data_IF_937763947560
#
_entry.id   IF_937763947560
#
_cell.length_a   1.000
_cell.length_b   1.000
_cell.length_c   1.000
_cell.angle_alpha   90.00
_cell.angle_beta   90.00
_cell.angle_gamma   90.00
#
_symmetry.space_group_name_H-M   'P 1'
#
loop_
_entity.id
_entity.type
_entity.pdbx_description
1 polymer ?
#
# COMPACT_ATOMS: atom_id res chain seq x y z
N UNK A 1 45.47 22.34 46.66
CA UNK A 1 44.67 22.31 45.15
C UNK A 1 44.82 20.78 45.32
N UNK A 2 43.48 20.23 45.11
CA UNK A 2 43.35 18.71 44.95
C UNK A 2 43.60 18.64 43.66
N UNK A 3 43.82 17.17 43.32
CA UNK A 3 44.54 16.56 41.99
C UNK A 3 42.41 15.56 41.57
N UNK A 4 42.53 15.71 40.23
CA UNK A 4 41.38 15.11 39.63
C UNK A 4 41.56 13.58 39.30
N UNK A 5 40.77 13.40 40.08
CA UNK A 5 40.70 11.25 40.31
C UNK A 5 40.13 11.06 38.64
N UNK A 6 41.40 10.87 37.64
CA UNK A 6 40.27 10.24 36.70
C UNK A 6 39.67 8.92 36.69
N UNK A 7 38.23 8.96 36.74
CA UNK A 7 37.70 7.79 36.30
C UNK A 7 37.52 7.11 35.74
N UNK A 8 38.93 6.08 35.00
CA UNK A 8 38.54 5.36 33.82
C UNK A 8 37.20 4.25 33.98
N UNK A 9 36.44 4.95 33.20
CA UNK A 9 35.51 3.85 32.78
C UNK A 9 35.85 3.26 31.89
N UNK A 10 36.52 2.25 32.03
CA UNK A 10 36.77 1.41 30.89
C UNK A 10 35.78 1.11 30.13
N UNK A 11 35.25 1.90 28.77
CA UNK A 11 34.24 1.10 28.20
C UNK A 11 34.86 -0.15 27.08
N UNK A 12 34.27 -1.01 27.40
CA UNK A 12 34.88 -2.26 27.13
C UNK A 12 34.56 -2.07 25.16
N UNK A 13 35.85 -2.43 24.61
CA UNK A 13 35.62 -2.51 23.02
C UNK A 13 34.94 -3.86 22.74
N UNK A 14 33.50 -3.42 22.69
CA UNK A 14 32.92 -4.66 22.52
C UNK A 14 31.14 -5.15 21.75
N UNK A 15 30.95 -3.76 21.99
CA UNK A 15 29.64 -3.66 21.26
C UNK A 15 29.80 -2.16 19.45
N UNK A 16 31.05 -2.65 18.81
CA UNK A 16 30.67 -2.49 17.22
C UNK A 16 29.44 -2.90 17.12
N UNK A 17 28.53 -2.20 17.29
CA UNK A 17 27.14 -2.14 16.43
C UNK A 17 27.83 -2.44 15.39
N UNK A 18 27.84 -3.81 14.71
CA UNK A 18 27.93 -4.36 13.23
C UNK A 18 26.92 -3.49 12.72
N UNK A 19 27.54 -2.53 11.99
CA UNK A 19 26.03 -1.67 11.23
C UNK A 19 25.77 -3.03 10.01
N UNK A 20 24.36 -2.64 9.38
CA UNK A 20 23.57 -3.13 8.86
C UNK A 20 24.71 -3.25 7.50
N UNK A 21 24.93 -4.86 6.88
CA UNK A 21 25.63 -5.47 5.61
C UNK A 21 25.27 -4.45 4.74
N UNK A 22 25.76 -3.77 3.36
CA UNK A 22 25.20 -3.40 2.36
C UNK A 22 24.18 -4.53 1.75
N UNK A 23 24.33 -5.61 1.52
CA UNK A 23 23.75 -7.00 1.21
C UNK A 23 22.62 -6.81 1.72
N UNK A 24 22.43 -6.87 3.61
CA UNK A 24 21.41 -6.32 4.27
C UNK A 24 20.30 -5.66 3.83
N UNK A 25 21.21 -3.98 3.47
CA UNK A 25 19.91 -3.10 3.28
C UNK A 25 19.74 -3.20 2.06
N UNK A 26 20.04 -3.84 0.83
CA UNK A 26 19.78 -3.93 -0.25
C UNK A 26 18.61 -4.99 -0.28
N UNK A 27 18.33 -5.86 0.61
CA UNK A 27 17.40 -7.10 1.03
C UNK A 27 16.03 -5.97 1.52
N UNK A 28 16.51 -5.22 2.56
CA UNK A 28 15.42 -4.16 3.09
C UNK A 28 14.96 -3.43 1.98
N UNK A 29 15.64 -3.06 1.00
CA UNK A 29 14.95 -2.09 0.09
C UNK A 29 14.16 -3.16 -0.89
N UNK A 30 14.58 -3.75 -1.23
CA UNK A 30 13.44 -4.98 -1.71
C UNK A 30 12.19 -4.95 -0.64
N UNK A 31 12.45 -5.88 0.24
CA UNK A 31 11.02 -6.07 1.33
C UNK A 31 10.31 -4.41 1.13
N UNK A 32 11.05 -3.12 1.49
CA UNK A 32 10.33 -2.15 1.37
C UNK A 32 9.61 -2.24 -0.03
N UNK A 33 9.53 -2.46 -1.07
CA UNK A 33 8.97 -2.54 -2.31
C UNK A 33 8.36 -3.48 -2.60
N UNK A 34 8.19 -4.72 -2.07
CA UNK A 34 7.52 -5.38 -2.48
C UNK A 34 5.92 -5.05 -1.61
N UNK A 35 6.36 -4.77 -0.33
CA UNK A 35 5.61 -3.87 0.72
C UNK A 35 4.68 -3.34 -0.26
N UNK A 36 5.33 -2.16 -0.35
CA UNK A 36 4.89 -0.94 -1.19
C UNK A 36 3.77 -0.66 -2.59
N UNK A 37 4.60 -2.46 -3.09
CA UNK A 37 3.73 -2.50 -4.06
C UNK A 37 2.14 -3.41 -4.16
N UNK A 38 2.12 -3.78 -2.72
CA UNK A 38 0.97 -4.59 -1.89
C UNK A 38 -0.28 -3.08 -1.75
N UNK A 39 0.87 -2.17 -1.02
CA UNK A 39 -0.23 -1.16 -0.58
C UNK A 39 -0.46 -0.43 -1.98
N UNK A 40 0.22 -0.45 -2.70
CA UNK A 40 -0.56 0.55 -4.04
C UNK A 40 -1.36 -0.45 -4.99
N UNK A 41 -1.68 -1.43 -4.81
CA UNK A 41 -2.62 -2.73 -5.09
C UNK A 41 -4.15 -2.66 -4.16
N UNK A 42 -3.48 -2.64 -3.08
CA UNK A 42 -4.75 -2.26 -1.85
C UNK A 42 -5.52 -0.53 -2.10
N UNK A 43 -4.64 0.58 -3.04
CA UNK A 43 -5.08 1.77 -3.49
C UNK A 43 -6.07 2.04 -4.41
N UNK A 44 -5.47 0.93 -5.54
CA UNK A 44 -6.06 1.30 -7.01
C UNK A 44 -7.38 0.26 -6.77
N UNK A 45 -7.36 -0.85 -6.34
CA UNK A 45 -8.43 -1.55 -5.78
C UNK A 45 -9.83 -1.12 -5.24
N UNK A 46 -9.53 -0.06 -3.89
CA UNK A 46 -10.14 0.23 -3.25
C UNK A 46 -10.82 1.80 -4.48
N UNK A 47 -9.97 2.31 -5.00
CA UNK A 47 -10.44 3.38 -5.99
C UNK A 47 -11.24 3.29 -7.07
N UNK A 48 -11.00 1.86 -7.97
CA UNK A 48 -11.87 1.51 -8.91
C UNK A 48 -12.91 0.78 -8.22
N UNK A 49 -13.02 0.03 -7.46
CA UNK A 49 -14.61 -0.38 -6.75
C UNK A 49 -15.55 0.96 -6.47
N UNK A 50 -14.65 2.25 -5.75
CA UNK A 50 -15.59 3.22 -5.46
C UNK A 50 -16.08 3.74 -6.68
N UNK A 51 -14.91 4.10 -8.11
CA UNK A 51 -15.36 4.87 -9.43
C UNK A 51 -16.59 3.50 -9.89
N UNK A 52 -16.27 2.55 -10.28
CA UNK A 52 -17.07 1.63 -11.02
C UNK A 52 -17.60 0.54 -9.64
N UNK A 53 -18.36 0.65 -8.95
CA UNK A 53 -18.66 -0.32 -8.14
C UNK A 53 -19.59 -1.29 -9.16
N UNK A 54 -18.93 -2.31 -9.45
CA UNK A 54 -19.47 -3.59 -10.63
C UNK A 54 -19.60 -4.46 -9.44
N UNK A 55 -20.94 -5.46 -9.66
CA UNK A 55 -22.16 -6.62 -8.41
C UNK A 55 -20.76 -7.55 -8.67
N UNK A 56 -19.55 -7.55 -8.97
CA UNK A 56 -18.82 -8.70 -9.06
C UNK A 56 -17.59 -8.64 -8.84
N UNK A 57 -16.55 -7.74 -7.90
CA UNK A 57 -15.61 -7.98 -6.81
C UNK A 57 -16.05 -8.82 -5.86
N UNK A 58 -15.62 -9.87 -5.35
CA UNK A 58 -15.65 -10.32 -4.05
C UNK A 58 -15.50 -10.02 -2.56
N UNK A 59 -15.91 -10.29 -1.74
CA UNK A 59 -15.86 -9.43 -0.54
C UNK A 59 -14.29 -9.04 -0.17
N UNK A 60 -14.22 -8.14 0.00
CA UNK A 60 -13.28 -7.22 0.65
C UNK A 60 -13.28 -7.95 1.94
N UNK A 61 -12.34 -8.89 2.69
CA UNK A 61 -12.15 -9.65 4.06
C UNK A 61 -11.92 -8.46 5.20
N UNK A 62 -12.96 -7.64 5.56
CA UNK A 62 -13.23 -7.01 6.89
C UNK A 62 -13.42 -8.03 7.48
N UNK A 63 -12.65 -8.93 8.36
CA UNK A 63 -12.93 -9.38 9.51
C UNK A 63 -13.84 -9.10 10.76
N UNK A 64 -15.10 -8.83 10.54
CA UNK A 64 -15.86 -8.55 11.82
C UNK A 64 -16.49 -9.71 12.56
N UNK A 65 -15.87 -10.10 13.79
CA UNK A 65 -16.74 -11.19 14.29
C UNK A 65 -17.84 -11.35 14.71
N UNK A 66 -18.79 -12.32 14.88
CA UNK A 66 -20.14 -12.35 15.07
C UNK A 66 -20.51 -12.24 16.69
N UNK A 67 -22.26 -11.75 16.34
CA UNK A 67 -23.06 -11.41 17.31
C UNK A 67 -23.36 -12.60 18.38
N UNK A 68 -24.28 -12.04 19.47
CA UNK A 68 -25.28 -13.01 19.20
C UNK A 68 -26.47 -12.05 20.06
N UNK A 69 -27.43 -12.10 19.35
CA UNK A 69 -28.79 -11.92 20.02
C UNK A 69 -29.63 -12.60 20.75
N UNK A 70 -30.07 -12.53 21.64
CA UNK A 70 -30.76 -13.52 22.68
C UNK A 70 -32.51 -13.97 22.01
N UNK A 71 -32.64 -15.40 21.66
CA UNK A 71 -33.48 -15.84 21.17
C UNK A 71 -35.08 -15.44 22.63
N UNK A 72 -36.04 -15.36 21.74
CA UNK A 72 -37.22 -15.89 22.46
C UNK A 72 -38.40 -15.58 21.10
N UNK A 73 -39.44 -16.41 21.32
CA UNK A 73 -40.21 -17.57 20.93
C UNK A 73 -41.82 -17.87 21.12
N UNK A 74 -42.10 -18.86 20.29
CA UNK A 74 -43.30 -19.43 19.96
C UNK A 74 -44.36 -18.70 19.55
N UNK A 75 -45.45 -18.73 18.68
CA UNK A 75 -45.88 -19.72 18.26
C UNK A 75 -47.13 -19.24 16.93
N UNK A 76 -47.18 -19.99 15.82
CA UNK A 76 -48.07 -21.50 15.62
C UNK A 76 -48.03 -22.46 14.41
N UNK A 77 -48.81 -23.49 14.42
CA UNK A 77 -48.46 -24.43 13.70
C UNK A 77 -48.99 -24.54 12.43
N UNK A 78 -49.26 -25.01 11.66
CA UNK A 78 -49.59 -26.43 10.60
C UNK A 78 -49.20 -26.60 9.29
N UNK A 79 -49.00 -27.92 9.23
CA UNK A 79 -49.39 -28.28 7.36
C UNK A 79 -47.98 -29.03 6.47
N UNK A 80 -47.99 -30.67 6.83
CA UNK A 80 -47.54 -31.32 5.50
C UNK A 80 -46.06 -31.28 5.48
N UNK A 81 -45.74 -33.02 5.50
CA UNK A 81 -44.90 -34.17 5.28
C UNK A 81 -44.24 -33.62 4.17
N UNK A 82 -43.03 -33.72 3.76
CA UNK A 82 -42.09 -33.59 3.07
C UNK A 82 -40.52 -33.86 3.07
N UNK A 83 -40.37 -35.35 3.54
CA UNK A 83 -38.55 -35.75 3.47
C UNK A 83 -37.81 -35.41 2.28
N UNK A 84 -37.08 -34.43 1.91
CA UNK A 84 -35.88 -33.99 1.36
C UNK A 84 -34.73 -34.07 2.05
N UNK A 85 -33.83 -35.03 1.79
CA UNK A 85 -32.22 -34.88 2.18
C UNK A 85 -31.65 -34.06 1.39
N UNK A 86 -31.30 -33.33 1.60
CA UNK A 86 -30.30 -31.91 0.77
C UNK A 86 -29.74 -31.52 1.95
N UNK A 87 -28.35 -31.04 1.56
CA UNK A 87 -27.33 -30.46 2.13
C UNK A 87 -27.43 -28.76 2.46
N UNK A 88 -27.01 -28.52 3.80
CA UNK A 88 -27.83 -26.87 4.08
C UNK A 88 -26.69 -26.08 3.97
N UNK A 89 -27.26 -26.00 2.17
CA UNK A 89 -26.62 -24.98 1.45
C UNK A 89 -27.13 -23.60 2.35
N UNK A 90 -25.87 -22.88 2.82
CA UNK A 90 -26.18 -21.26 2.46
C UNK A 90 -27.01 -20.53 1.90
N UNK A 91 -28.32 -20.34 1.55
CA UNK A 91 -28.90 -19.51 1.03
C UNK A 91 -29.26 -18.27 1.38
N UNK A 92 -27.80 -17.88 2.02
CA UNK A 92 -27.76 -16.35 3.02
C UNK A 92 -26.56 -15.84 2.61
N UNK A 93 -25.78 -16.36 1.21
CA UNK A 93 -24.90 -15.58 1.59
C UNK A 93 -25.43 -14.65 -0.17
N UNK A 94 -25.95 -13.90 0.20
CA UNK A 94 -26.19 -12.56 -0.60
C UNK A 94 -24.56 -11.78 -1.20
N UNK A 95 -24.78 -12.27 -2.00
CA UNK A 95 -23.94 -11.49 -2.70
C UNK A 95 -23.86 -10.09 -3.20
N UNK A 96 -24.56 -9.45 -2.32
CA UNK A 96 -24.62 -7.94 -2.05
C UNK A 96 -23.01 -7.00 -1.25
N UNK A 97 -22.19 -7.17 -2.50
CA UNK A 97 -21.30 -6.12 -2.15
C UNK A 97 -21.87 -4.73 -2.16
N UNK A 98 -21.83 -4.39 -1.04
CA UNK A 98 -21.95 -3.18 -0.17
C UNK A 98 -21.41 -2.09 -1.45
N UNK A 99 -21.93 -1.22 -2.18
CA UNK A 99 -20.89 -0.25 -2.42
C UNK A 99 -20.04 0.38 -1.44
N UNK A 100 -18.99 0.42 -2.02
CA UNK A 100 -17.91 1.07 -0.97
C UNK A 100 -18.61 2.67 -0.55
N UNK A 101 -18.81 3.79 0.10
CA UNK A 101 -19.15 4.73 0.58
C UNK A 101 -17.73 5.74 0.68
N UNK A 102 -18.38 6.76 0.31
CA UNK A 102 -17.00 7.97 0.42
C UNK A 102 -16.24 8.18 2.00
N UNK A 103 -17.15 7.71 2.50
CA UNK A 103 -16.24 8.07 4.53
C UNK A 103 -15.11 6.41 4.46
N UNK A 104 -15.98 5.51 3.61
CA UNK A 104 -14.68 3.64 3.80
C UNK A 104 -13.85 4.33 3.15
N UNK A 105 -14.15 4.95 1.63
CA UNK A 105 -13.20 5.00 0.66
C UNK A 105 -12.00 6.01 1.27
N UNK A 106 -12.65 7.60 1.85
CA UNK A 106 -11.36 8.14 2.49
C UNK A 106 -10.76 7.55 3.70
N UNK A 107 -11.35 6.49 4.43
CA UNK A 107 -10.49 5.76 5.48
C UNK A 107 -9.53 4.81 4.80
N UNK A 108 -9.73 4.06 3.62
CA UNK A 108 -8.67 3.16 3.02
C UNK A 108 -7.64 4.29 2.03
N UNK A 109 -8.14 5.04 1.80
CA UNK A 109 -7.04 6.27 1.07
C UNK A 109 -5.80 6.95 2.40
N UNK A 110 -6.57 7.37 3.39
CA UNK A 110 -5.85 7.28 4.19
C UNK A 110 -4.75 6.62 5.25
N UNK A 111 -5.17 5.68 5.18
CA UNK A 111 -4.66 4.15 6.00
C UNK A 111 -3.22 3.93 4.83
N UNK A 112 -3.71 3.44 3.42
CA UNK A 112 -2.80 3.02 2.29
C UNK A 112 -1.67 4.32 2.16
N UNK A 113 -2.24 5.73 2.22
CA UNK A 113 -1.59 6.83 2.42
C UNK A 113 -0.13 6.62 3.33
N UNK A 114 -0.83 6.77 4.52
CA UNK A 114 0.19 6.70 5.63
C UNK A 114 1.03 5.39 5.41
N UNK A 115 0.91 4.27 5.02
CA UNK A 115 1.50 3.15 5.03
C UNK A 115 2.56 3.53 3.63
N UNK A 116 1.97 3.85 2.26
CA UNK A 116 3.45 4.58 1.94
C UNK A 116 4.44 5.49 2.02
N UNK A 117 3.51 6.40 2.81
CA UNK A 117 4.55 7.29 3.60
C UNK A 117 5.53 6.54 4.53
N UNK A 118 5.34 5.44 5.18
CA UNK A 118 6.03 4.70 6.34
C UNK A 118 7.54 4.45 5.38
N UNK A 119 6.81 3.27 4.14
CA UNK A 119 7.28 2.81 3.19
C UNK A 119 8.80 3.84 2.50
N UNK A 120 8.31 5.02 2.50
CA UNK A 120 9.21 6.37 2.22
C UNK A 120 10.26 6.67 3.52
N UNK A 121 9.90 6.58 4.96
CA UNK A 121 10.48 6.85 5.88
C UNK A 121 11.54 5.46 5.75
N UNK A 122 11.51 5.05 5.56
CA UNK A 122 12.05 3.28 6.17
C UNK A 122 13.44 3.07 4.60
N UNK A 123 12.95 3.45 3.78
CA UNK A 123 13.56 4.09 2.53
C UNK A 123 14.74 4.70 2.59
N UNK A 124 14.56 6.17 3.16
CA UNK A 124 15.21 7.09 4.20
C UNK A 124 16.08 6.83 4.53
N UNK A 125 16.14 6.18 6.00
CA UNK A 125 16.36 5.16 6.37
C UNK A 125 17.57 4.36 5.80
N UNK A 126 17.01 3.48 5.25
CA UNK A 126 18.10 2.71 4.22
C UNK A 126 19.07 3.30 3.53
N UNK A 127 18.67 4.40 2.81
CA UNK A 127 19.77 5.12 2.34
C UNK A 127 20.91 5.71 2.81
N UNK A 128 20.63 6.45 3.90
CA UNK A 128 21.29 6.64 4.90
C UNK A 128 22.55 5.96 5.42
N UNK A 129 21.82 4.86 5.50
CA UNK A 129 23.08 3.58 6.44
C UNK A 129 23.43 3.00 4.75
N UNK A 130 23.27 3.02 3.66
CA UNK A 130 23.75 2.74 2.69
C UNK A 130 24.99 3.85 2.30
N UNK A 131 24.59 4.91 2.32
CA UNK A 131 25.90 6.25 2.46
C UNK A 131 26.69 6.19 3.21
N UNK A 132 26.95 5.76 4.20
CA UNK A 132 27.66 5.47 5.69
C UNK A 132 28.51 3.97 5.42
N UNK A 133 27.70 3.30 4.77
CA UNK A 133 28.05 1.31 4.13
C UNK A 133 29.57 1.75 3.65
N UNK A 134 30.10 0.27 3.37
CA UNK A 134 31.23 -0.41 2.51
C UNK A 134 31.04 -0.03 1.06
N UNK A 135 29.86 0.17 1.19
CA UNK A 135 29.26 0.77 -0.71
C UNK A 135 28.17 1.76 -0.61
N UNK A 136 29.06 3.07 -0.41
CA UNK A 136 28.28 4.28 -0.59
C UNK A 136 27.37 4.25 -1.80
N UNK A 137 28.07 4.08 -3.29
CA UNK A 137 27.03 4.26 -4.42
C UNK A 137 26.01 3.34 -4.07
N UNK A 138 25.29 2.61 -3.59
CA UNK A 138 24.23 1.94 -3.46
C UNK A 138 23.24 2.69 -3.42
N UNK A 139 23.45 3.58 -2.32
CA UNK A 139 22.84 5.14 -1.31
C UNK A 139 22.19 5.71 -2.61
N UNK A 140 22.60 6.29 -3.81
CA UNK A 140 22.19 6.55 -4.98
C UNK A 140 20.87 5.76 -5.59
N UNK A 141 21.13 4.56 -5.92
CA UNK A 141 19.98 3.72 -6.23
C UNK A 141 18.70 3.88 -5.12
N UNK A 142 18.90 3.65 -4.24
CA UNK A 142 17.64 3.99 -3.16
C UNK A 142 17.30 5.53 -3.14
N UNK A 143 17.90 6.48 -3.63
CA UNK A 143 17.36 7.71 -3.72
C UNK A 143 16.68 7.90 -4.82
N UNK A 144 16.74 7.44 -6.25
CA UNK A 144 16.09 7.30 -7.41
C UNK A 144 15.13 6.18 -7.46
N UNK A 145 15.53 5.32 -6.58
CA UNK A 145 14.17 4.90 -6.13
C UNK A 145 12.76 5.88 -5.18
N UNK A 146 13.30 6.26 -4.59
CA UNK A 146 12.18 6.86 -3.63
C UNK A 146 12.16 8.65 -4.48
N UNK A 147 12.62 8.91 -5.22
CA UNK A 147 12.14 10.02 -6.18
C UNK A 147 11.17 9.63 -6.84
N UNK A 148 11.48 8.82 -7.94
CA UNK A 148 10.33 7.67 -8.56
C UNK A 148 8.99 7.23 -7.47
N UNK A 149 9.16 6.78 -7.08
CA UNK A 149 8.20 6.91 -6.07
C UNK A 149 7.06 7.77 -5.31
N UNK A 150 7.99 8.87 -4.85
CA UNK A 150 7.05 10.48 -4.45
C UNK A 150 6.99 10.73 -6.14
N UNK A 151 7.13 10.77 -7.44
CA UNK A 151 6.47 10.94 -8.54
C UNK A 151 5.20 10.00 -8.62
N UNK A 152 5.34 9.20 -8.49
CA UNK A 152 4.50 8.06 -8.71
C UNK A 152 3.08 8.40 -7.57
N UNK A 153 3.72 8.48 -6.75
CA UNK A 153 2.40 8.89 -5.52
C UNK A 153 1.66 10.49 -5.67
N UNK A 154 2.55 11.31 -6.32
CA UNK A 154 1.72 12.54 -6.62
C UNK A 154 0.84 12.50 -8.26
N UNK A 155 1.35 11.90 -9.08
CA UNK A 155 0.60 11.96 -10.24
C UNK A 155 -0.72 11.06 -10.03
N UNK A 156 -0.42 9.96 -9.07
CA UNK A 156 -1.63 8.60 -8.97
C UNK A 156 -2.97 9.72 -8.56
N UNK A 157 -2.45 10.43 -7.12
CA UNK A 157 -2.98 11.00 -6.18
C UNK A 157 -3.80 12.39 -7.24
N UNK A 158 -3.76 12.69 -8.37
CA UNK A 158 -3.94 13.85 -9.22
C UNK A 158 -4.48 13.50 -10.25
N UNK A 159 -4.50 12.30 -10.82
CA UNK A 159 -5.01 11.52 -11.36
C UNK A 159 -6.67 11.04 -10.69
N UNK A 160 -6.64 10.35 -10.01
CA UNK A 160 -7.55 10.39 -9.59
C UNK A 160 -8.35 10.89 -8.36
N UNK A 161 -7.78 12.27 -8.10
CA UNK A 161 -8.79 13.55 -7.92
C UNK A 161 -9.28 13.61 -8.94
N UNK A 162 -9.08 13.72 -10.33
CA UNK A 162 -9.49 14.17 -11.29
C UNK A 162 -11.07 13.37 -11.84
N UNK A 163 -10.39 12.17 -11.78
CA UNK A 163 -11.22 11.15 -12.33
C UNK A 163 -12.84 11.23 -11.40
N UNK A 164 -12.30 11.27 -9.57
CA UNK A 164 -13.34 11.33 -8.87
C UNK A 164 -14.55 12.74 -9.62
N UNK A 165 -13.50 13.29 -10.19
CA UNK A 165 -14.39 14.88 -10.28
C UNK A 165 -15.13 14.76 -11.83
N UNK A 166 -14.58 14.30 -12.71
CA UNK A 166 -15.37 14.39 -13.64
C UNK A 166 -16.64 12.76 -13.76
N UNK A 167 -16.21 11.31 -12.69
CA UNK A 167 -17.00 10.54 -12.51
C UNK A 167 -18.49 10.73 -11.57
N UNK A 168 -17.79 11.45 -10.58
CA UNK A 168 -19.25 12.01 -9.68
C UNK A 168 -19.04 13.72 -9.49
N UNK A 169 -19.42 14.03 -10.39
CA UNK A 169 -18.92 15.64 -10.28
C UNK A 169 -20.07 15.65 -8.91
N UNK A 170 -20.04 16.51 -8.28
CA UNK A 170 -21.28 17.28 -7.09
C UNK A 170 -22.04 18.24 -7.89
N UNK A 171 -23.14 17.69 -8.09
CA UNK A 171 -24.26 18.39 -8.17
C UNK A 171 -24.42 19.99 -8.41
N UNK A 172 -23.21 20.86 -8.16
CA UNK A 172 -23.35 22.12 -8.10
C UNK A 172 -22.39 22.91 -8.99
N UNK A 173 -21.82 22.10 -9.98
CA UNK A 173 -20.79 22.46 -11.10
C UNK A 173 -21.45 22.58 -12.68
N UNK A 174 -21.93 23.33 -13.34
CA UNK A 174 -22.38 23.44 -14.49
C UNK A 174 -21.04 23.60 -15.66
N UNK A 175 -20.23 22.84 -16.27
CA UNK A 175 -18.84 22.69 -17.32
C UNK A 175 -18.92 21.31 -17.73
N UNK A 176 -19.77 21.56 -19.12
CA UNK A 176 -19.63 21.09 -19.93
C UNK A 176 -18.36 20.61 -21.13
N UNK A 177 -17.67 21.88 -21.02
CA UNK A 177 -16.56 22.37 -21.73
C UNK A 177 -15.25 21.88 -21.31
N UNK A 178 -15.28 21.35 -20.10
CA UNK A 178 -14.07 21.19 -18.83
C UNK A 178 -14.20 19.50 -19.53
N UNK A 179 -14.85 18.73 -19.67
CA UNK A 179 -14.95 17.25 -19.55
C UNK A 179 -13.82 16.43 -20.29
N UNK A 180 -13.65 16.99 -21.63
CA UNK A 180 -12.50 16.95 -22.83
C UNK A 180 -10.89 17.38 -22.14
N UNK A 181 -10.88 18.19 -21.72
CA UNK A 181 -9.59 18.69 -21.34
C UNK A 181 -9.30 17.70 -19.96
N UNK A 182 -10.35 17.42 -18.96
CA UNK A 182 -9.98 16.69 -17.97
C UNK A 182 -9.90 15.19 -18.58
N UNK A 183 -10.20 14.53 -19.30
CA UNK A 183 -10.15 13.32 -19.89
C UNK A 183 -8.68 13.34 -20.55
N UNK A 184 -8.62 14.06 -21.36
CA UNK A 184 -6.92 14.74 -21.91
C UNK A 184 -6.00 14.56 -20.70
N UNK A 185 -6.35 15.03 -19.53
CA UNK A 185 -5.44 14.89 -18.44
C UNK A 185 -5.32 13.89 -17.35
N UNK A 186 -6.44 13.53 -17.69
CA UNK A 186 -6.69 11.93 -17.25
C UNK A 186 -5.36 10.96 -17.40
N UNK A 187 -5.40 11.19 -19.08
CA UNK A 187 -4.74 9.76 -20.20
C UNK A 187 -3.33 10.06 -19.67
N UNK A 188 -3.34 11.59 -19.86
CA UNK A 188 -1.72 12.07 -19.72
C UNK A 188 -0.98 11.55 -18.52
N UNK A 189 -1.88 11.41 -16.83
CA UNK A 189 -1.83 11.51 -15.97
C UNK A 189 -1.54 9.84 -16.37
N UNK A 190 -2.64 8.99 -16.34
CA UNK A 190 -1.96 7.24 -16.53
C UNK A 190 -0.80 6.71 -17.56
N UNK A 191 -0.43 7.47 -18.32
CA UNK A 191 0.80 7.45 -19.14
C UNK A 191 2.11 7.87 -18.28
N UNK A 192 1.93 8.86 -17.68
CA UNK A 192 3.01 8.95 -16.60
C UNK A 192 2.95 8.61 -15.66
N UNK A 193 1.98 7.32 -15.03
CA UNK A 193 1.63 6.65 -13.49
C UNK A 193 2.42 5.26 -14.06
N UNK A 194 1.92 4.84 -15.71
CA UNK A 194 2.28 3.71 -16.09
C UNK A 194 4.74 3.54 -16.59
N UNK A 195 4.06 5.02 -17.43
CA UNK A 195 6.06 5.10 -17.03
C UNK A 195 7.00 5.11 -15.73
N UNK A 196 6.09 5.57 -15.27
CA UNK A 196 6.89 5.62 -13.73
C UNK A 196 6.91 4.41 -12.96
N UNK A 197 6.39 3.82 -13.09
CA UNK A 197 6.08 1.88 -12.74
C UNK A 197 6.79 1.26 -13.44
N UNK A 198 7.09 1.66 -15.23
CA UNK A 198 8.17 1.06 -15.74
C UNK A 198 9.77 1.22 -14.98
N UNK A 199 9.82 2.44 -14.96
CA UNK A 199 11.28 3.43 -14.50
C UNK A 199 11.51 2.46 -12.78
N UNK A 200 10.49 2.26 -12.35
CA UNK A 200 11.02 1.61 -10.88
C UNK A 200 10.68 0.36 -11.42
N UNK A 201 10.36 -0.92 -12.18
CA UNK A 201 10.78 -1.88 -12.27
C UNK A 201 12.59 -2.25 -12.73
N UNK A 202 13.08 -1.32 -13.90
CA UNK A 202 13.97 -1.53 -14.29
C UNK A 202 15.25 -0.66 -12.84
N UNK A 203 14.76 -0.03 -12.08
CA UNK A 203 15.53 0.20 -10.81
C UNK A 203 15.42 -0.80 -9.57
N UNK A 204 14.69 -1.33 -9.70
CA UNK A 204 14.49 -3.13 -8.93
C UNK A 204 15.06 -4.10 -9.92
N UNK A 205 15.21 -4.08 -10.97
CA UNK A 205 16.05 -4.72 -11.18
C UNK A 205 18.01 -4.85 -11.34
N UNK A 206 18.25 -3.39 -11.13
CA UNK A 206 19.44 -2.87 -10.74
C UNK A 206 19.45 -3.58 -9.22
N UNK A 207 18.69 -3.24 -8.31
CA UNK A 207 18.77 -3.49 -6.74
C UNK A 207 18.95 -5.11 -6.88
N UNK A 208 18.00 -5.99 -7.65
CA UNK A 208 18.55 -7.25 -7.76
C UNK A 208 19.69 -7.65 -8.13
N UNK A 209 20.48 -7.19 -9.52
CA UNK A 209 21.53 -7.74 -9.74
C UNK A 209 22.61 -7.01 -8.62
N UNK A 210 22.34 -6.22 -7.95
CA UNK A 210 23.84 -5.86 -7.12
C UNK A 210 23.19 -6.46 -5.55
N UNK A 211 22.32 -6.96 -5.67
CA UNK A 211 22.18 -8.55 -4.46
C UNK A 211 22.53 -9.49 -4.88
N UNK A 212 22.63 -9.81 -6.28
CA UNK A 212 23.52 -10.91 -6.76
C UNK A 212 25.05 -11.05 -6.63
N UNK A 213 25.31 -9.86 -7.06
CA UNK A 213 26.80 -9.53 -6.93
C UNK A 213 27.44 -9.43 -5.62
N UNK A 214 26.39 -8.76 -4.41
CA UNK A 214 26.93 -8.95 -2.89
C UNK A 214 27.20 -10.14 -2.56
N UNK A 215 26.13 -11.25 -3.00
CA UNK A 215 26.12 -12.37 -2.59
C UNK A 215 27.51 -13.32 -3.01
N UNK A 216 27.88 -13.38 -4.67
CA UNK A 216 29.06 -13.79 -5.05
C UNK A 216 30.24 -13.14 -4.31
N UNK A 217 30.44 -11.98 -3.92
CA UNK A 217 31.33 -11.50 -3.30
C UNK A 217 31.74 -11.72 -1.69
N UNK A 218 31.01 -12.53 -1.08
CA UNK A 218 30.89 -12.82 0.38
C UNK A 218 31.27 -14.54 0.80
#
# INVERSE_FOLDING_TARGET
MPEPTINGTAHAPGDEASGSTPFELLRAVKEVQERRISVWREYDDAFDTFLSPTSTSGPVNGSQNPTPTPIDHEVDAEGSNGVANGGRGCAGCSTTTVPLTEELLAQILQITTQALIECGHRLRTIQTELAHSSAPQLATLADRIQTRENALLRATVQRDQLRKSVLKPNTDSPAQTDEDEARQSIASLDAQVQQTKADLADLMQEVYAEIVELQLDA
#
